data_IF_705634402973
#
_entry.id   IF_705634402973
#
_cell.length_a   1.000
_cell.length_b   1.000
_cell.length_c   1.000
_cell.angle_alpha   90.00
_cell.angle_beta   90.00
_cell.angle_gamma   90.00
#
_symmetry.space_group_name_H-M   'P 1'
#
loop_
_entity.id
_entity.type
_entity.pdbx_description
1 polymer ?
#
# COMPACT_ATOMS: atom_id res chain seq x y z
N UNK A 1 40.84 -29.83 -20.10
CA UNK A 1 39.14 -29.57 -19.29
C UNK A 1 39.06 -28.40 -18.96
N UNK A 2 38.05 -28.11 -19.40
CA UNK A 2 37.67 -26.41 -18.85
C UNK A 2 37.15 -26.76 -17.19
N UNK A 3 37.78 -25.36 -16.80
CA UNK A 3 36.94 -25.96 -14.92
C UNK A 3 35.73 -24.79 -15.81
N UNK A 4 34.39 -24.91 -15.16
CA UNK A 4 33.28 -24.46 -14.77
C UNK A 4 33.35 -23.23 -13.74
N UNK A 5 33.83 -22.06 -14.36
CA UNK A 5 33.74 -20.67 -13.47
C UNK A 5 32.50 -20.99 -12.88
N UNK A 6 32.71 -20.38 -11.38
CA UNK A 6 31.48 -20.13 -10.20
C UNK A 6 31.92 -19.47 -9.16
N UNK A 7 30.73 -18.83 -8.68
CA UNK A 7 30.94 -18.63 -7.22
C UNK A 7 29.91 -18.66 -6.35
N UNK A 8 30.46 -18.34 -5.13
CA UNK A 8 29.70 -19.02 -3.99
C UNK A 8 28.43 -18.44 -3.79
N UNK A 9 27.12 -18.81 -3.27
CA UNK A 9 26.15 -18.62 -2.95
C UNK A 9 26.55 -17.19 -2.30
N UNK A 10 27.26 -17.13 -1.05
CA UNK A 10 27.79 -15.92 -0.47
C UNK A 10 28.28 -14.70 -1.80
N UNK A 11 28.89 -15.35 -2.58
CA UNK A 11 29.74 -14.06 -3.39
C UNK A 11 28.64 -13.91 -4.33
N UNK A 12 27.91 -14.25 -4.50
CA UNK A 12 26.40 -14.06 -5.70
C UNK A 12 25.76 -12.80 -4.76
N UNK A 13 25.23 -13.23 -3.29
CA UNK A 13 24.23 -12.29 -3.01
C UNK A 13 25.10 -11.15 -2.27
N UNK A 14 26.17 -11.19 -2.73
CA UNK A 14 26.69 -9.72 -2.17
C UNK A 14 27.06 -9.02 -3.52
N UNK A 15 27.19 -9.50 -4.36
CA UNK A 15 26.98 -8.37 -6.12
C UNK A 15 25.66 -8.20 -6.54
N UNK A 16 24.67 -9.20 -5.70
CA UNK A 16 23.04 -8.25 -5.80
C UNK A 16 22.86 -7.67 -5.11
N UNK A 17 23.90 -7.50 -3.65
CA UNK A 17 23.59 -6.33 -2.96
C UNK A 17 23.93 -5.36 -2.84
N UNK A 18 25.63 -5.61 -3.72
CA UNK A 18 26.14 -4.37 -4.24
C UNK A 18 25.23 -3.56 -5.28
N UNK A 19 24.69 -4.08 -6.28
CA UNK A 19 23.81 -3.95 -7.61
C UNK A 19 23.26 -3.42 -6.87
N UNK A 20 21.65 -3.53 -6.05
CA UNK A 20 20.93 -2.75 -5.51
C UNK A 20 21.10 -1.40 -4.94
N UNK A 21 21.90 -2.07 -4.00
CA UNK A 21 22.12 -0.52 -2.90
C UNK A 21 22.97 0.70 -4.07
N UNK A 22 23.68 0.42 -5.31
CA UNK A 22 24.13 1.26 -6.16
C UNK A 22 23.54 1.61 -6.84
N UNK A 23 22.10 1.25 -7.01
CA UNK A 23 21.25 1.41 -7.89
C UNK A 23 20.49 2.16 -7.56
N UNK A 24 19.99 1.89 -5.75
CA UNK A 24 18.92 2.68 -5.38
C UNK A 24 19.81 3.27 -4.20
N UNK A 25 20.83 4.04 -4.46
CA UNK A 25 21.28 4.35 -3.60
C UNK A 25 20.28 6.35 -2.73
N UNK A 26 19.88 6.48 -3.75
CA UNK A 26 18.98 7.40 -3.16
C UNK A 26 17.37 6.70 -2.87
N UNK A 27 16.93 7.40 -1.67
CA UNK A 27 15.87 7.05 -1.24
C UNK A 27 14.85 7.37 -2.24
N UNK A 28 13.57 6.36 -2.79
CA UNK A 28 12.41 6.40 -3.77
C UNK A 28 10.92 6.47 -3.24
N UNK A 29 10.21 7.30 -3.61
CA UNK A 29 8.22 7.49 -3.25
C UNK A 29 7.59 6.17 -3.60
N UNK A 30 7.53 5.35 -3.04
CA UNK A 30 6.73 3.99 -3.43
C UNK A 30 5.30 3.91 -3.27
N UNK A 31 4.10 4.05 -3.98
CA UNK A 31 3.29 3.87 -3.99
C UNK A 31 2.80 2.08 -3.39
N UNK A 32 1.80 1.74 -2.37
CA UNK A 32 1.79 0.72 -1.87
C UNK A 32 0.52 0.65 -1.10
N UNK A 33 -0.25 -0.77 -0.63
CA UNK A 33 -1.11 -1.21 -0.09
C UNK A 33 -0.56 -1.98 1.48
N UNK A 34 -1.15 -1.39 2.86
CA UNK A 34 -0.47 -2.41 3.49
C UNK A 34 -1.30 -2.97 3.96
N UNK A 35 -0.59 -4.80 3.70
CA UNK A 35 -1.44 -5.86 3.52
C UNK A 35 -1.31 -6.56 4.86
N UNK A 36 -0.35 -5.99 6.10
CA UNK A 36 -0.01 -6.34 7.14
C UNK A 36 0.86 -5.52 8.06
N UNK A 37 0.49 -5.22 9.17
CA UNK A 37 1.43 -4.24 10.05
C UNK A 37 1.73 -4.90 11.50
N UNK A 38 2.63 -5.04 11.82
CA UNK A 38 3.04 -5.21 13.14
C UNK A 38 3.75 -4.27 13.62
N UNK A 39 3.85 -3.67 14.87
CA UNK A 39 4.78 -3.29 15.98
C UNK A 39 5.40 -4.21 17.04
N UNK A 40 6.55 -4.46 16.76
CA UNK A 40 7.08 -5.48 18.21
C UNK A 40 7.37 -5.09 19.09
N UNK A 41 8.27 -5.76 20.05
CA UNK A 41 7.88 -5.27 21.13
C UNK A 41 9.36 -4.10 21.77
N UNK A 42 10.08 -4.00 20.63
CA UNK A 42 11.25 -3.46 20.38
C UNK A 42 11.15 -1.96 20.00
N UNK A 43 9.55 -1.98 19.79
CA UNK A 43 9.34 -0.31 18.90
C UNK A 43 9.75 -0.52 17.43
N UNK A 44 10.54 -1.51 16.55
CA UNK A 44 10.32 -1.60 15.20
C UNK A 44 8.60 -1.48 14.57
N UNK A 45 8.84 -1.62 13.34
CA UNK A 45 7.18 -1.68 12.89
C UNK A 45 7.51 -2.41 11.11
N UNK A 46 7.28 -3.41 11.68
CA UNK A 46 7.09 -4.65 10.00
C UNK A 46 5.85 -4.51 9.66
N UNK A 47 5.96 -3.73 8.28
CA UNK A 47 4.88 -3.98 7.32
C UNK A 47 5.08 -5.21 6.15
N UNK A 48 3.85 -5.66 5.51
CA UNK A 48 3.95 -5.89 4.27
C UNK A 48 3.50 -4.98 3.40
N UNK A 49 4.04 -5.22 2.02
CA UNK A 49 3.31 -3.95 1.18
C UNK A 49 3.05 -4.35 -0.14
N UNK A 50 2.03 -4.43 -0.67
CA UNK A 50 1.29 -4.96 -1.92
C UNK A 50 1.14 -3.81 -2.99
N UNK A 51 1.04 -4.82 -4.21
CA UNK A 51 0.24 -3.54 -5.55
C UNK A 51 -0.63 -4.45 -5.81
N UNK A 52 -2.11 -4.28 -5.52
CA UNK A 52 -2.98 -5.04 -6.23
C UNK A 52 -3.32 -4.92 -7.71
N UNK A 53 -3.10 -5.69 -8.36
CA UNK A 53 -3.60 -5.23 -10.19
C UNK A 53 -4.65 -6.07 -10.54
N UNK A 54 -6.30 -5.05 -11.05
CA UNK A 54 -6.71 -5.68 -11.72
C UNK A 54 -7.94 -6.12 -10.53
N UNK A 55 -9.07 -6.95 -11.46
CA UNK A 55 -10.33 -6.88 -10.18
C UNK A 55 -10.22 -8.13 -9.82
N UNK A 56 -10.05 -8.82 -9.66
CA UNK A 56 -9.59 -10.54 -8.47
C UNK A 56 -8.55 -10.17 -7.30
N UNK A 57 -8.29 -9.38 -7.13
CA UNK A 57 -7.27 -8.46 -5.42
C UNK A 57 -6.06 -9.27 -5.24
N UNK A 58 -5.34 -9.99 -6.59
CA UNK A 58 -4.28 -11.03 -6.54
C UNK A 58 -3.06 -9.77 -6.45
N UNK A 59 -2.00 -9.71 -5.34
CA UNK A 59 -1.13 -9.10 -5.80
C UNK A 59 -0.20 -9.42 -7.18
N UNK A 60 0.15 -8.08 -7.24
CA UNK A 60 1.22 -8.32 -8.51
C UNK A 60 3.07 -7.37 -7.84
N UNK A 61 2.67 -6.97 -7.13
CA UNK A 61 4.40 -7.23 -6.70
C UNK A 61 3.97 -7.35 -4.84
N UNK A 62 5.22 -7.61 -3.98
CA UNK A 62 4.71 -7.70 -2.95
C UNK A 62 5.93 -7.60 -2.68
N UNK A 63 6.65 -6.60 -1.47
CA UNK A 63 7.77 -6.43 -0.09
C UNK A 63 7.60 -6.38 0.93
N UNK A 64 8.62 -6.75 1.55
CA UNK A 64 8.96 -6.53 2.78
C UNK A 64 9.13 -4.79 3.37
N UNK A 65 8.99 -4.41 4.40
CA UNK A 65 9.10 -3.16 4.54
C UNK A 65 8.83 -3.26 6.29
N UNK A 66 10.28 -2.08 7.10
CA UNK A 66 10.58 -1.53 8.12
C UNK A 66 10.32 -0.45 8.41
N UNK A 67 9.98 0.58 9.26
CA UNK A 67 10.14 1.35 9.63
C UNK A 67 10.81 1.04 11.17
N UNK A 68 12.17 2.12 11.30
CA UNK A 68 12.86 1.81 12.32
C UNK A 68 12.26 2.64 13.59
N UNK A 69 12.52 1.96 15.49
CA UNK A 69 11.99 2.77 15.79
C UNK A 69 12.12 4.17 16.39
N UNK A 70 13.34 4.50 15.66
CA UNK A 70 13.64 6.02 15.65
C UNK A 70 12.48 6.89 14.96
N UNK A 71 12.29 6.12 13.62
CA UNK A 71 11.23 7.19 13.29
C UNK A 71 10.01 6.49 13.23
N UNK A 72 9.63 5.57 13.78
CA UNK A 72 8.26 5.10 14.08
C UNK A 72 7.08 5.54 14.62
N UNK A 73 7.55 6.28 16.06
CA UNK A 73 6.55 7.53 16.41
C UNK A 73 6.54 8.53 15.85
N UNK A 74 7.29 9.39 15.42
CA UNK A 74 7.10 10.25 14.14
C UNK A 74 6.04 10.14 13.14
N UNK A 75 6.80 9.26 12.20
CA UNK A 75 6.10 8.97 11.37
C UNK A 75 4.28 8.33 11.41
N UNK A 76 4.42 8.04 12.80
CA UNK A 76 2.49 7.16 13.31
C UNK A 76 1.97 8.21 13.67
N UNK A 77 2.69 9.03 14.45
CA UNK A 77 1.70 10.23 14.96
C UNK A 77 1.61 11.37 14.15
N UNK A 78 2.27 11.94 12.88
CA UNK A 78 2.22 12.51 11.96
C UNK A 78 0.94 12.10 10.91
N UNK A 79 0.86 10.88 10.25
CA UNK A 79 0.11 10.19 9.72
C UNK A 79 -1.05 10.02 10.19
N UNK A 80 -1.30 9.84 11.35
CA UNK A 80 -2.69 9.92 12.13
C UNK A 80 -3.31 10.75 12.55
N UNK A 81 -2.22 12.32 12.83
CA UNK A 81 -3.39 13.74 12.99
C UNK A 81 -3.30 14.12 11.91
N UNK A 82 -3.07 13.61 10.61
CA UNK A 82 -3.22 14.43 9.45
C UNK A 82 -4.52 13.63 8.77
N UNK A 83 -4.45 12.20 8.91
CA UNK A 83 -5.55 11.19 8.40
C UNK A 83 -6.63 11.01 9.37
N UNK A 84 -6.42 11.29 10.36
CA UNK A 84 -7.56 10.50 11.36
C UNK A 84 -7.89 9.52 11.86
N UNK A 85 -6.54 8.32 11.27
CA UNK A 85 -6.40 7.24 11.62
C UNK A 85 -5.21 6.68 11.71
N UNK A 86 -5.11 5.74 12.13
CA UNK A 86 -3.82 4.85 12.42
C UNK A 86 -3.41 4.13 11.58
N UNK A 87 -2.20 4.23 11.21
CA UNK A 87 -1.36 2.83 9.93
C UNK A 87 -2.15 1.79 10.35
N UNK A 88 -2.84 0.76 9.26
CA UNK A 88 -3.20 -0.56 9.47
C UNK A 88 -3.29 -0.80 7.99
N UNK A 89 -3.76 -2.09 8.53
CA UNK A 89 -3.68 -3.22 7.61
C UNK A 89 -4.62 -2.75 6.17
N UNK A 90 -5.09 -2.55 4.96
CA UNK A 90 -6.23 -1.82 4.08
C UNK A 90 -5.72 -0.38 3.69
N UNK A 91 -4.78 0.34 4.09
CA UNK A 91 -4.15 1.21 3.77
C UNK A 91 -3.68 1.61 2.75
N UNK A 92 -3.85 2.20 1.82
CA UNK A 92 -2.91 2.77 0.38
C UNK A 92 -1.82 4.01 1.15
N UNK A 93 -0.60 3.88 0.99
CA UNK A 93 0.39 4.59 1.21
C UNK A 93 1.00 5.09 0.23
N UNK A 94 1.80 6.42 0.61
CA UNK A 94 2.98 6.79 -0.34
C UNK A 94 4.24 7.09 0.59
N UNK A 95 5.20 6.10 0.93
CA UNK A 95 6.08 6.03 1.36
C UNK A 95 7.51 6.53 0.68
N UNK A 96 8.18 6.75 1.28
CA UNK A 96 9.87 7.44 0.90
C UNK A 96 10.48 5.90 1.60
N UNK A 97 11.37 5.22 1.00
CA UNK A 97 11.90 3.94 1.13
C UNK A 97 13.31 3.82 0.46
N UNK A 98 13.92 3.66 1.31
CA UNK A 98 15.17 2.87 0.58
C UNK A 98 15.37 1.11 0.94
N UNK A 99 15.79 0.67 -0.69
CA UNK A 99 16.14 -0.37 -0.78
C UNK A 99 17.22 -0.64 -0.09
N UNK A 100 16.62 -2.00 0.27
CA UNK A 100 17.73 -2.78 1.17
C UNK A 100 17.77 -4.37 1.19
N UNK A 101 18.80 -4.51 1.07
CA UNK A 101 19.50 -6.00 0.41
C UNK A 101 20.18 -6.74 1.58
N UNK A 102 20.02 -8.05 2.27
CA UNK A 102 20.59 -8.62 3.20
C UNK A 102 20.96 -10.13 2.44
N UNK A 103 22.11 -10.32 2.77
CA UNK A 103 22.58 -11.82 1.92
C UNK A 103 21.86 -12.78 2.95
N UNK A 104 21.46 -13.05 3.84
CA UNK A 104 20.78 -13.88 4.50
C UNK A 104 18.74 -13.73 4.61
N UNK A 105 18.46 -12.86 4.42
CA UNK A 105 16.85 -12.38 4.56
C UNK A 105 16.13 -11.60 3.54
N UNK A 106 17.13 -11.60 2.25
CA UNK A 106 16.78 -10.92 1.07
C UNK A 106 16.42 -9.49 0.97
N UNK A 107 15.45 -9.45 0.04
CA UNK A 107 15.41 -7.98 -0.34
C UNK A 107 14.28 -7.32 0.87
N UNK A 108 14.43 -6.20 0.71
CA UNK A 108 13.35 -5.54 1.80
C UNK A 108 13.71 -3.87 1.75
N UNK A 109 12.84 -2.98 2.34
CA UNK A 109 12.67 -1.59 2.05
C UNK A 109 12.82 -1.24 3.27
N UNK A 110 13.27 0.18 4.25
CA UNK A 110 13.15 0.88 4.50
C UNK A 110 12.30 2.38 4.59
N UNK A 111 11.30 1.93 5.31
CA UNK A 111 10.63 3.45 5.32
C UNK A 111 11.16 4.83 5.99
N UNK A 112 11.71 5.69 5.76
CA UNK A 112 11.77 6.58 6.37
C UNK A 112 10.96 7.91 6.13
N UNK A 113 9.82 8.05 5.75
CA UNK A 113 8.59 8.89 5.41
C UNK A 113 7.21 8.33 4.88
N UNK A 114 6.34 9.14 5.32
CA UNK A 114 5.05 8.34 4.69
C UNK A 114 4.47 9.76 4.41
N UNK A 115 3.44 9.97 2.90
CA UNK A 115 2.55 11.02 3.06
C UNK A 115 1.24 11.15 2.85
N UNK A 116 0.85 11.86 4.36
CA UNK A 116 -0.36 11.76 4.31
C UNK A 116 -1.25 11.78 3.24
N UNK A 117 -1.11 13.00 2.66
CA UNK A 117 -2.13 13.39 1.31
C UNK A 117 -2.66 12.46 0.93
N UNK A 118 -1.22 11.53 0.48
CA UNK A 118 -1.67 10.58 -0.72
C UNK A 118 -2.77 9.50 -0.59
N UNK A 119 -2.65 9.49 1.21
CA UNK A 119 -4.05 8.66 1.81
C UNK A 119 -4.83 8.98 1.97
N UNK A 120 -4.92 10.41 1.84
CA UNK A 120 -6.48 11.13 1.93
C UNK A 120 -6.71 11.40 0.68
N UNK A 121 -6.13 11.36 -0.56
CA UNK A 121 -6.52 11.33 -1.64
C UNK A 121 -6.98 10.31 -1.93
N UNK A 122 -6.61 9.39 -1.89
CA UNK A 122 -6.92 7.94 -1.93
C UNK A 122 -8.38 7.47 -1.58
N UNK A 123 -8.25 8.10 -0.31
CA UNK A 123 -9.66 7.69 0.46
C UNK A 123 -11.00 8.46 0.01
N UNK A 124 -10.68 9.78 -0.60
CA UNK A 124 -11.42 10.42 -0.98
C UNK A 124 -12.00 10.07 -2.40
N UNK A 125 -11.24 9.59 -3.17
CA UNK A 125 -11.36 8.72 -4.90
C UNK A 125 -12.07 7.46 -4.47
N UNK A 126 -12.29 6.64 -3.53
CA UNK A 126 -12.87 5.85 -3.43
C UNK A 126 -14.44 5.91 -2.95
N UNK A 127 -14.30 7.22 -1.68
CA UNK A 127 -15.58 7.65 -1.45
C UNK A 127 -16.22 8.13 -2.72
N UNK A 128 -15.65 8.91 -3.57
CA UNK A 128 -16.56 9.14 -4.40
C UNK A 128 -16.70 8.26 -5.78
N UNK A 129 -16.10 7.56 -5.91
CA UNK A 129 -16.49 6.34 -6.74
C UNK A 129 -17.99 5.32 -6.08
N UNK A 130 -17.80 5.39 -4.80
CA UNK A 130 -18.66 4.55 -4.21
C UNK A 130 -20.31 5.64 -4.52
N UNK A 131 -20.05 6.52 -4.27
CA UNK A 131 -20.99 7.22 -4.35
C UNK A 131 -21.62 7.47 -5.66
N UNK A 132 -21.23 7.45 -6.67
CA UNK A 132 -21.04 6.91 -8.10
C UNK A 132 -21.94 5.69 -8.33
N UNK A 133 -21.10 4.96 -8.08
CA UNK A 133 -21.91 3.50 -8.17
C UNK A 133 -23.27 3.55 -7.64
N UNK A 134 -23.47 4.27 -6.08
CA UNK A 134 -25.28 3.93 -5.11
C UNK A 134 -25.81 4.38 -6.05
N UNK A 135 -25.61 6.19 -6.84
CA UNK A 135 -26.34 6.48 -7.86
C UNK A 135 -26.31 6.24 -8.90
N UNK A 136 -25.92 5.30 -9.18
CA UNK A 136 -26.09 4.27 -11.20
C UNK A 136 -27.39 3.42 -10.16
N UNK A 137 -26.22 2.18 -9.25
CA UNK A 137 -27.44 1.69 -9.11
C UNK A 137 -28.83 1.79 -8.25
N UNK A 138 -29.15 2.98 -8.11
CA UNK A 138 -30.18 3.32 -6.29
C UNK A 138 -31.69 4.18 -7.97
N UNK A 139 -31.40 3.69 -8.92
CA UNK A 139 -31.84 4.90 -9.51
C UNK A 139 -33.65 3.46 -9.63
N UNK A 140 -33.75 3.28 -9.10
CA UNK A 140 -33.53 1.87 -8.52
C UNK A 140 -34.22 1.58 -8.22
N UNK A 141 -34.26 1.96 -8.32
CA UNK A 141 -34.72 1.56 -7.76
C UNK A 141 -35.87 1.47 -7.02
N UNK A 142 -35.78 1.73 -6.74
CA UNK A 142 -36.14 1.99 -6.24
C UNK A 142 -36.77 1.60 -6.76
N UNK A 143 -37.30 1.95 -6.70
CA UNK A 143 -37.72 1.17 -6.62
C UNK A 143 -37.92 1.08 -6.98
N UNK A 144 -38.66 0.39 -7.04
CA UNK A 144 -38.99 0.02 -6.96
C UNK A 144 -40.11 -0.07 -7.22
N UNK A 145 -39.81 0.12 -7.08
CA UNK A 145 -40.36 -0.18 -7.02
C UNK A 145 -40.50 0.07 -6.99
N UNK A 146 -40.94 0.37 -7.49
CA UNK A 146 -41.29 0.68 -7.90
C UNK A 146 -41.26 0.97 -8.42
N UNK A 147 -41.95 0.89 -8.36
CA UNK A 147 -42.18 1.26 -9.45
C UNK A 147 -42.47 1.54 -9.68
N UNK A 148 -42.21 1.78 -9.36
CA UNK A 148 -42.22 2.37 -9.65
C UNK A 148 -42.51 2.65 -9.80
N UNK A 149 -42.49 2.53 -10.51
CA UNK A 149 -42.38 3.10 -10.63
C UNK A 149 -42.37 3.81 -10.72
N UNK A 150 -42.29 4.06 -10.85
CA UNK A 150 -41.79 4.26 -10.08
C UNK A 150 -41.54 4.75 -10.74
N UNK A 151 -41.69 5.29 -10.94
CA UNK A 151 -40.86 5.43 -10.46
C UNK A 151 -40.54 5.77 -10.01
N UNK A 152 -40.63 5.75 -10.41
CA UNK A 152 -39.85 6.26 -9.91
C UNK A 152 -39.80 6.20 -9.93
N UNK A 153 -39.62 6.72 -10.11
CA UNK A 153 -39.59 7.03 -9.21
C UNK A 153 -39.03 7.15 -9.02
N UNK A 154 -38.81 7.21 -8.80
CA UNK A 154 -38.51 7.38 -8.71
C UNK A 154 -38.00 7.84 -8.14
N UNK A 155 -37.96 8.01 -8.20
CA UNK A 155 -36.92 8.40 -7.76
C UNK A 155 -36.36 8.34 -6.98
N UNK A 156 -37.03 8.63 -7.16
CA UNK A 156 -35.79 8.81 -6.83
C UNK A 156 -35.52 8.53 -6.50
N UNK A 157 -35.27 9.26 -6.25
CA UNK A 157 -34.77 9.31 -5.72
C UNK A 157 -33.91 9.01 -5.27
N UNK A 158 -33.52 8.58 -5.11
CA UNK A 158 -32.92 9.28 -4.76
C UNK A 158 -32.30 9.25 -4.22
N UNK A 159 -31.71 9.75 -3.96
CA UNK A 159 -30.93 9.90 -3.92
C UNK A 159 -30.63 10.16 -3.73
N UNK A 160 -30.42 10.34 -3.77
CA UNK A 160 -29.54 10.75 -2.76
C UNK A 160 -29.38 11.05 -2.09
#
# INVERSE_FOLDING_TARGET
>A
MAETQHITLRELQRRVKAALEGQFALPVWVSAEISEIKVNYSGHCYLELVEKGGDNGVPTAQARAVVWRSHYPRISGYFEAETGQPLAAGIKILAKVLVSYHELYGFSLQITDIDPSYTLGDMERQRQQTIAQLQQEGVWDMNREAPMPAVVQRIAVVSS
#
